data_IF_045774193677
#
_entry.id   IF_045774193677
#
_cell.length_a   1.000
_cell.length_b   1.000
_cell.length_c   1.000
_cell.angle_alpha   90.00
_cell.angle_beta   90.00
_cell.angle_gamma   90.00
#
_symmetry.space_group_name_H-M   'P 1'
#
loop_
_entity.id
_entity.type
_entity.pdbx_description
1 polymer ?
#
# COMPACT_ATOMS: atom_id res chain seq x y z
N UNK A 1 21.57 -5.20 11.96
CA UNK A 1 22.68 -4.88 13.85
C UNK A 1 21.08 -5.95 14.29
N UNK A 2 21.60 -6.96 14.50
CA UNK A 2 20.72 -7.80 15.44
C UNK A 2 21.00 -8.33 16.85
N UNK A 3 23.01 -8.50 16.68
CA UNK A 3 23.47 -8.80 18.02
C UNK A 3 23.43 -8.17 18.79
N UNK A 4 23.98 -6.53 18.29
CA UNK A 4 24.18 -5.97 19.66
C UNK A 4 22.50 -5.80 20.54
N UNK A 5 21.41 -5.75 19.53
CA UNK A 5 20.06 -5.79 19.94
C UNK A 5 19.95 -6.73 21.20
N UNK A 6 19.92 -7.87 20.52
CA UNK A 6 20.14 -9.21 21.81
C UNK A 6 21.19 -9.14 23.06
N UNK A 7 22.14 -8.79 22.61
CA UNK A 7 23.00 -8.63 24.00
C UNK A 7 22.98 -7.72 25.32
N UNK A 8 22.19 -6.20 24.50
CA UNK A 8 21.43 -5.72 25.30
C UNK A 8 20.24 -5.69 25.97
N UNK A 9 19.32 -6.65 25.54
CA UNK A 9 18.26 -7.72 25.84
C UNK A 9 18.65 -8.45 27.00
N UNK A 10 19.45 -9.24 26.42
CA UNK A 10 19.62 -10.44 27.15
C UNK A 10 19.99 -9.86 28.61
N UNK A 11 21.47 -8.90 28.83
CA UNK A 11 21.74 -8.30 30.37
C UNK A 11 20.84 -7.51 30.99
N UNK A 12 19.56 -7.07 30.04
CA UNK A 12 18.56 -6.52 31.31
C UNK A 12 17.16 -7.20 31.65
N UNK A 13 16.85 -8.05 30.84
CA UNK A 13 15.45 -8.60 30.83
C UNK A 13 16.25 -10.46 31.44
N UNK A 14 17.11 -11.06 30.84
CA UNK A 14 17.40 -12.25 31.08
C UNK A 14 18.06 -12.20 32.73
N UNK A 15 19.33 -11.43 32.61
CA UNK A 15 20.13 -11.26 34.00
C UNK A 15 19.54 -9.79 34.56
N UNK A 16 19.33 -9.00 34.50
CA UNK A 16 18.82 -8.21 35.20
C UNK A 16 17.15 -8.59 35.45
N UNK A 17 16.80 -9.53 35.18
CA UNK A 17 15.52 -10.00 35.90
C UNK A 17 14.36 -8.99 35.41
N UNK A 18 14.15 -8.07 34.70
CA UNK A 18 13.09 -7.42 34.03
C UNK A 18 12.29 -8.59 33.05
N UNK A 19 11.22 -8.47 34.18
CA UNK A 19 10.11 -9.48 33.15
C UNK A 19 9.06 -8.29 32.03
N UNK A 20 9.18 -7.36 32.03
CA UNK A 20 8.54 -6.22 30.68
C UNK A 20 8.97 -6.63 29.79
N UNK A 21 10.48 -6.44 29.72
CA UNK A 21 11.39 -6.88 28.51
C UNK A 21 11.80 -8.10 27.87
N UNK A 22 11.01 -9.30 28.61
CA UNK A 22 11.29 -9.95 28.57
C UNK A 22 10.61 -10.79 27.13
N UNK A 23 9.57 -10.92 26.96
CA UNK A 23 8.64 -11.10 25.49
C UNK A 23 9.39 -10.48 24.82
N UNK A 24 10.15 -9.19 24.53
CA UNK A 24 10.67 -8.76 23.18
C UNK A 24 11.95 -9.43 23.11
N UNK A 25 12.38 -9.95 24.28
CA UNK A 25 13.94 -10.94 24.30
C UNK A 25 13.60 -12.11 23.27
N UNK A 26 12.67 -12.74 23.71
CA UNK A 26 12.43 -14.07 23.54
C UNK A 26 11.66 -13.64 21.61
N UNK A 27 11.42 -12.52 21.18
CA UNK A 27 10.84 -12.51 20.04
C UNK A 27 12.12 -12.33 19.74
N UNK A 28 12.83 -11.36 19.88
CA UNK A 28 14.25 -10.84 19.30
C UNK A 28 15.15 -12.14 19.12
N UNK A 29 15.43 -13.21 19.76
CA UNK A 29 15.68 -14.54 19.75
C UNK A 29 15.18 -15.47 18.19
N UNK A 30 13.90 -15.38 18.12
CA UNK A 30 12.95 -16.01 17.02
C UNK A 30 13.40 -15.54 15.74
N UNK A 31 13.71 -14.02 15.91
CA UNK A 31 13.77 -13.13 14.43
C UNK A 31 15.12 -13.25 14.53
N UNK A 32 16.60 -13.80 15.34
CA UNK A 32 17.92 -14.14 14.89
C UNK A 32 18.17 -15.71 14.63
N UNK A 33 17.09 -16.21 14.98
CA UNK A 33 17.39 -17.72 14.39
C UNK A 33 16.84 -17.63 12.81
N UNK A 34 15.56 -16.76 12.21
CA UNK A 34 15.08 -16.84 11.36
C UNK A 34 16.24 -15.91 10.07
N UNK A 35 16.72 -15.17 10.68
CA UNK A 35 17.59 -14.22 9.80
C UNK A 35 18.79 -14.80 9.79
N UNK A 36 19.30 -14.90 11.00
CA UNK A 36 21.00 -15.80 11.09
C UNK A 36 21.08 -16.90 10.45
N UNK A 37 20.56 -17.94 11.18
CA UNK A 37 20.50 -19.56 11.35
C UNK A 37 19.76 -19.80 10.07
N UNK A 38 18.62 -19.71 9.56
CA UNK A 38 17.89 -19.87 8.30
C UNK A 38 18.54 -18.89 6.87
N UNK A 39 19.23 -17.79 7.42
CA UNK A 39 19.32 -16.64 6.41
C UNK A 39 18.17 -15.98 5.37
N UNK A 40 17.03 -16.18 6.16
CA UNK A 40 15.81 -15.30 5.27
C UNK A 40 15.71 -14.21 6.03
N UNK A 41 14.93 -13.44 4.85
CA UNK A 41 14.16 -12.19 5.11
C UNK A 41 12.95 -12.76 6.31
N UNK A 42 13.08 -11.24 7.22
CA UNK A 42 11.51 -11.69 7.83
C UNK A 42 10.39 -10.95 7.24
N UNK A 43 10.43 -10.75 6.22
CA UNK A 43 8.82 -10.58 5.30
C UNK A 43 8.60 -12.32 5.11
N UNK A 44 9.57 -13.16 4.67
CA UNK A 44 9.61 -14.35 4.45
C UNK A 44 8.75 -15.48 5.21
N UNK A 45 8.56 -14.48 6.83
CA UNK A 45 7.84 -15.78 7.90
C UNK A 45 6.26 -14.60 7.93
N UNK A 46 4.95 -15.54 7.62
CA UNK A 46 4.04 -15.06 7.43
C UNK A 46 3.12 -14.99 8.58
N UNK A 47 4.01 -15.75 9.68
CA UNK A 47 3.07 -16.27 10.70
C UNK A 47 3.65 -15.13 11.85
N UNK A 48 3.59 -14.25 11.67
CA UNK A 48 3.66 -13.43 12.83
C UNK A 48 2.25 -13.31 13.89
N UNK A 49 2.30 -13.13 14.88
CA UNK A 49 1.03 -12.59 15.45
C UNK A 49 1.25 -11.04 16.14
N UNK A 50 0.28 -9.85 16.69
CA UNK A 50 0.29 -8.44 16.88
C UNK A 50 1.66 -8.37 17.69
N UNK A 51 1.56 -9.07 18.61
CA UNK A 51 3.13 -8.38 19.76
C UNK A 51 4.33 -8.95 18.93
N UNK A 52 4.84 -9.57 18.17
CA UNK A 52 5.75 -9.94 17.35
C UNK A 52 5.88 -8.76 16.40
N UNK A 53 4.63 -8.52 15.82
CA UNK A 53 4.27 -7.54 14.92
C UNK A 53 5.06 -5.92 15.07
N UNK A 54 4.49 -5.50 16.53
CA UNK A 54 4.74 -4.63 17.57
C UNK A 54 6.19 -4.88 17.21
N UNK A 55 7.18 -5.45 17.86
CA UNK A 55 8.38 -5.61 18.12
C UNK A 55 9.15 -5.80 17.00
N UNK A 56 8.75 -5.75 15.70
CA UNK A 56 9.89 -6.03 14.87
C UNK A 56 9.32 -4.28 13.93
N UNK A 57 8.47 -3.70 14.32
CA UNK A 57 7.88 -2.47 13.82
C UNK A 57 8.81 -1.57 14.90
N UNK A 58 9.31 -1.97 16.15
CA UNK A 58 10.37 -0.53 16.19
C UNK A 58 11.71 -0.79 15.88
N UNK A 59 11.83 -1.69 14.85
CA UNK A 59 13.13 -1.84 14.57
C UNK A 59 13.38 -1.57 13.28
N UNK A 60 12.03 -2.07 12.57
CA UNK A 60 12.30 -1.46 10.93
C UNK A 60 13.41 -2.57 9.88
N UNK A 61 13.56 -3.48 10.38
CA UNK A 61 13.96 -4.25 9.82
C UNK A 61 14.62 -4.37 8.24
N UNK A 62 15.55 -4.16 7.51
CA UNK A 62 15.33 -3.25 6.04
C UNK A 62 14.93 -4.85 5.37
N UNK A 63 14.61 -5.82 5.92
CA UNK A 63 14.50 -7.33 5.25
C UNK A 63 12.68 -7.32 5.48
N UNK A 64 12.19 -6.91 6.44
CA UNK A 64 10.76 -6.91 6.54
C UNK A 64 10.12 -5.52 5.58
N UNK A 65 10.84 -4.66 5.02
CA UNK A 65 10.09 -3.80 3.94
C UNK A 65 9.68 -4.58 2.71
N UNK A 66 8.75 -4.47 1.93
CA UNK A 66 8.39 -4.97 0.45
C UNK A 66 9.01 -4.80 -0.56
N UNK A 67 8.89 -5.84 -1.28
CA UNK A 67 10.34 -5.09 -2.40
C UNK A 67 9.30 -5.42 -3.81
N UNK A 68 9.49 -4.77 -4.88
CA UNK A 68 9.03 -4.79 -6.25
C UNK A 68 10.31 -4.77 -7.11
N UNK A 69 10.48 -5.66 -8.02
CA UNK A 69 11.62 -5.95 -9.00
C UNK A 69 11.59 -5.34 -9.91
N UNK A 70 12.35 -4.42 -10.74
CA UNK A 70 12.42 -3.35 -11.66
C UNK A 70 13.43 -3.75 -12.74
N UNK A 71 13.06 -4.47 -13.66
CA UNK A 71 14.17 -5.21 -14.48
C UNK A 71 14.29 -4.05 -15.80
N UNK A 72 15.37 -3.12 -15.72
CA UNK A 72 15.64 -1.93 -16.72
C UNK A 72 16.13 -3.07 -17.93
N UNK A 73 15.81 -2.70 -18.99
CA UNK A 73 15.59 -3.33 -20.39
C UNK A 73 15.90 -2.51 -21.39
N UNK A 74 16.84 -2.65 -22.41
CA UNK A 74 16.69 -1.86 -23.80
C UNK A 74 15.38 -1.54 -24.01
N UNK A 75 15.25 -0.34 -24.74
CA UNK A 75 13.94 -0.21 -25.70
C UNK A 75 13.97 -1.26 -26.53
N UNK A 76 14.64 -1.64 -27.19
CA UNK A 76 14.20 -3.08 -28.38
C UNK A 76 13.66 -4.00 -27.86
N UNK A 77 14.48 -3.80 -26.64
CA UNK A 77 13.95 -5.44 -26.30
C UNK A 77 12.48 -5.47 -25.21
N UNK A 78 12.68 -4.15 -24.88
CA UNK A 78 11.28 -4.00 -24.33
C UNK A 78 10.03 -3.78 -25.34
N UNK A 79 10.29 -3.29 -26.45
CA UNK A 79 9.46 -3.16 -27.63
C UNK A 79 9.23 -4.28 -27.95
N UNK A 80 10.14 -5.23 -28.30
CA UNK A 80 9.69 -6.75 -28.68
C UNK A 80 9.34 -7.87 -28.00
N UNK A 81 9.30 -7.69 -26.56
CA UNK A 81 8.80 -7.69 -25.53
C UNK A 81 9.75 -9.43 -25.10
N UNK A 82 10.54 -9.38 -25.35
CA UNK A 82 11.68 -10.92 -24.97
C UNK A 82 13.24 -10.13 -24.77
N UNK A 83 13.40 -10.44 -23.51
CA UNK A 83 14.74 -10.93 -23.17
C UNK A 83 15.80 -12.12 -22.82
N UNK A 84 16.61 -12.06 -22.72
CA UNK A 84 17.50 -13.69 -22.15
C UNK A 84 17.65 -13.08 -20.72
N UNK A 85 17.83 -12.33 -20.42
CA UNK A 85 17.96 -12.41 -18.83
C UNK A 85 16.48 -12.31 -18.08
N UNK A 86 15.67 -11.74 -18.54
CA UNK A 86 14.01 -11.43 -18.21
C UNK A 86 13.41 -12.89 -17.65
N UNK A 87 13.41 -13.60 -18.11
CA UNK A 87 13.31 -15.18 -18.06
C UNK A 87 14.23 -15.23 -16.36
N UNK A 88 15.72 -15.85 -16.76
CA UNK A 88 16.03 -15.87 -15.52
C UNK A 88 15.75 -15.54 -14.38
N UNK A 89 16.02 -13.95 -14.36
CA UNK A 89 15.17 -13.18 -13.33
C UNK A 89 14.12 -13.70 -12.66
N UNK A 90 12.99 -13.70 -13.75
CA UNK A 90 11.47 -14.49 -13.34
C UNK A 90 11.91 -15.61 -12.67
N UNK A 91 12.83 -16.40 -12.81
CA UNK A 91 12.96 -17.83 -12.34
C UNK A 91 13.65 -17.88 -11.09
N UNK A 92 14.69 -16.80 -11.11
CA UNK A 92 14.89 -16.66 -10.13
C UNK A 92 14.11 -16.20 -8.53
N UNK A 93 13.58 -14.97 -9.25
CA UNK A 93 12.40 -14.13 -8.36
C UNK A 93 11.59 -15.48 -7.84
N UNK A 94 10.70 -16.52 -8.57
CA UNK A 94 9.93 -17.26 -8.28
C UNK A 94 10.33 -18.00 -7.05
N UNK A 95 11.83 -18.66 -7.58
CA UNK A 95 11.94 -19.39 -6.44
C UNK A 95 12.54 -18.91 -5.03
N UNK A 96 13.23 -17.86 -5.19
CA UNK A 96 14.10 -17.17 -3.77
C UNK A 96 12.89 -15.84 -3.19
N UNK A 97 12.35 -15.27 -4.25
CA UNK A 97 11.17 -14.45 -3.62
C UNK A 97 10.05 -14.28 -3.96
N UNK A 98 9.39 -15.95 -3.68
CA UNK A 98 7.63 -15.85 -4.57
C UNK A 98 7.12 -15.41 -4.08
N UNK A 99 5.78 -15.07 -5.02
CA UNK A 99 5.10 -13.99 -5.31
C UNK A 99 5.22 -12.13 -5.30
N UNK A 100 6.62 -11.86 -5.22
CA UNK A 100 7.50 -11.08 -5.57
C UNK A 100 6.98 -10.13 -7.13
N UNK A 101 6.75 -9.30 -7.04
CA UNK A 101 6.38 -9.05 -8.61
C UNK A 101 7.47 -8.18 -9.34
N UNK A 102 7.56 -8.78 -11.06
CA UNK A 102 8.70 -8.58 -11.16
C UNK A 102 8.02 -7.22 -12.46
N UNK A 103 9.24 -5.82 -12.96
CA UNK A 103 7.96 -5.18 -13.63
C UNK A 103 9.28 -4.96 -14.37
N UNK A 104 9.23 -5.59 -16.17
CA UNK A 104 10.25 -5.03 -17.17
C UNK A 104 9.94 -3.44 -17.80
N UNK A 105 10.72 -3.02 -17.67
CA UNK A 105 10.82 -1.70 -18.77
C UNK A 105 12.11 -1.01 -19.06
N UNK A 106 12.19 0.36 -19.65
CA UNK A 106 13.30 0.94 -20.37
C UNK A 106 13.22 2.28 -19.71
N UNK A 107 14.33 2.30 -18.79
CA UNK A 107 14.60 4.16 -18.79
C UNK A 107 15.01 4.91 -19.81
N UNK A 108 15.56 3.80 -20.53
CA UNK A 108 16.21 4.94 -22.22
C UNK A 108 14.39 5.26 -22.58
N UNK A 109 13.61 4.38 -22.74
CA UNK A 109 12.30 4.40 -23.33
C UNK A 109 11.52 5.70 -22.48
N UNK A 110 11.69 5.16 -21.36
CA UNK A 110 10.71 6.36 -20.77
C UNK A 110 10.99 7.53 -20.77
N UNK A 111 12.72 8.03 -20.56
CA UNK A 111 13.69 9.24 -20.89
C UNK A 111 12.96 9.97 -21.93
N UNK A 112 13.06 9.22 -23.41
CA UNK A 112 12.28 9.45 -24.56
C UNK A 112 11.18 10.05 -24.73
N UNK A 113 10.54 9.41 -23.98
CA UNK A 113 8.75 9.80 -24.01
C UNK A 113 8.69 10.84 -22.88
N UNK A 114 9.08 10.97 -22.01
CA UNK A 114 9.35 12.34 -21.41
C UNK A 114 9.86 13.53 -22.29
N UNK A 115 10.82 13.58 -23.27
CA UNK A 115 10.89 14.78 -24.15
C UNK A 115 10.14 15.25 -24.78
N UNK A 116 9.54 13.82 -25.23
CA UNK A 116 8.41 14.12 -26.65
C UNK A 116 7.66 15.03 -25.86
N UNK A 117 6.31 15.92 -26.75
CA UNK A 117 4.94 16.18 -26.38
C UNK A 117 4.15 15.63 -26.23
N UNK A 118 3.18 15.71 -26.29
CA UNK A 118 1.35 14.72 -25.23
C UNK A 118 1.27 14.00 -26.71
N UNK A 119 1.50 14.84 -28.02
CA UNK A 119 1.42 14.34 -29.77
C UNK A 119 2.23 13.50 -30.10
N UNK A 120 3.28 13.97 -30.21
CA UNK A 120 4.72 13.17 -30.37
C UNK A 120 4.89 11.19 -29.32
N UNK A 121 4.15 11.95 -28.45
CA UNK A 121 4.46 10.97 -27.38
C UNK A 121 3.15 9.75 -28.12
N UNK A 122 2.09 10.15 -27.86
CA UNK A 122 1.26 9.29 -28.54
C UNK A 122 1.61 8.14 -29.67
N UNK A 123 1.81 9.30 -30.82
CA UNK A 123 1.86 8.46 -32.27
C UNK A 123 3.58 7.69 -31.94
N UNK A 124 4.50 8.20 -30.82
CA UNK A 124 6.01 7.20 -30.91
C UNK A 124 4.75 5.76 -30.26
N UNK A 125 3.98 5.57 -28.96
CA UNK A 125 3.92 4.53 -28.67
C UNK A 125 2.64 3.56 -29.33
N UNK A 126 1.76 4.52 -30.46
CA UNK A 126 0.99 3.78 -31.29
C UNK A 126 1.81 2.95 -32.11
N UNK A 127 3.19 3.65 -32.87
CA UNK A 127 4.33 3.01 -34.37
C UNK A 127 4.62 1.88 -33.55
N UNK A 128 4.86 2.06 -32.53
CA UNK A 128 5.47 0.80 -31.58
C UNK A 128 5.28 0.12 -31.23
N UNK A 129 3.61 -0.22 -30.87
CA UNK A 129 2.79 -1.04 -30.35
C UNK A 129 3.31 -1.14 -28.98
N UNK A 130 3.71 -0.11 -28.01
CA UNK A 130 4.20 -0.28 -26.84
C UNK A 130 3.54 0.36 -25.92
N UNK A 131 3.84 1.03 -24.64
CA UNK A 131 3.47 1.54 -23.75
C UNK A 131 4.35 1.97 -22.29
N UNK A 132 4.27 2.95 -21.77
CA UNK A 132 4.84 3.55 -20.70
C UNK A 132 4.50 2.26 -19.04
N UNK A 133 5.82 1.94 -18.61
CA UNK A 133 5.53 0.95 -17.90
C UNK A 133 5.45 1.84 -16.67
N UNK A 134 5.79 3.45 -16.66
CA UNK A 134 5.61 4.13 -15.39
C UNK A 134 4.37 4.19 -14.32
N UNK A 135 3.19 3.59 -15.26
CA UNK A 135 2.26 3.72 -14.48
C UNK A 135 1.68 2.62 -13.64
N UNK A 136 2.16 1.37 -14.33
CA UNK A 136 2.49 0.06 -13.55
C UNK A 136 2.93 0.54 -12.48
N UNK A 137 4.57 0.90 -12.60
CA UNK A 137 5.45 0.78 -11.14
C UNK A 137 4.91 1.61 -10.63
N UNK A 138 4.56 2.61 -10.35
CA UNK A 138 3.40 3.57 -9.59
C UNK A 138 2.50 2.74 -8.76
N UNK A 139 1.64 1.94 -9.39
CA UNK A 139 0.89 1.39 -8.86
C UNK A 139 1.31 0.24 -8.07
N UNK A 140 1.96 -0.11 -8.56
CA UNK A 140 2.85 -1.27 -7.91
C UNK A 140 3.35 -1.11 -6.71
N UNK A 141 4.49 -0.14 -6.98
CA UNK A 141 4.96 0.64 -6.01
C UNK A 141 3.67 1.12 -4.38
N UNK A 142 2.60 1.57 -5.31
CA UNK A 142 1.49 2.09 -3.98
C UNK A 142 0.82 0.83 -3.26
N UNK A 143 0.81 -0.11 -4.32
CA UNK A 143 0.06 -1.34 -3.39
C UNK A 143 0.98 -1.99 -2.53
N UNK A 144 2.36 -1.75 -2.85
CA UNK A 144 3.56 -2.69 -1.92
C UNK A 144 3.39 -1.60 -0.78
N UNK A 145 3.20 -0.81 -0.76
CA UNK A 145 3.23 0.09 0.82
C UNK A 145 1.98 -0.14 1.58
N UNK A 146 0.90 -1.10 0.74
CA UNK A 146 -0.39 -1.43 1.56
C UNK A 146 -1.09 -0.22 1.62
N UNK A 147 -0.86 1.26 0.93
CA UNK A 147 -2.04 1.91 0.49
C UNK A 147 -3.23 1.47 -0.44
N UNK A 148 -4.55 2.40 -0.48
CA UNK A 148 -5.39 2.32 -1.22
C UNK A 148 -6.29 3.64 -0.99
N UNK A 149 -7.11 4.03 -1.82
CA UNK A 149 -7.77 5.28 -2.14
C UNK A 149 -9.01 5.56 -1.87
N UNK A 150 -10.07 5.95 -1.83
CA UNK A 150 -11.41 6.29 -1.60
C UNK A 150 -12.02 7.67 -2.15
N UNK A 151 -12.75 8.02 -2.84
CA UNK A 151 -13.43 9.18 -3.60
C UNK A 151 -13.92 10.12 -2.95
N UNK A 152 -13.91 11.08 -3.03
CA UNK A 152 -14.93 12.31 -2.72
C UNK A 152 -15.12 12.83 -4.35
N UNK A 153 -16.14 12.57 -4.85
CA UNK A 153 -16.67 13.13 -5.68
C UNK A 153 -17.77 14.63 -5.80
N UNK A 154 -17.83 15.54 -6.40
CA UNK A 154 -18.62 16.66 -6.44
C UNK A 154 -18.72 17.42 -7.28
N UNK A 155 -19.77 18.60 -7.70
CA UNK A 155 -19.84 19.33 -9.08
C UNK A 155 -18.77 19.83 -9.35
N UNK A 156 -17.92 20.27 -8.02
CA UNK A 156 -16.83 20.82 -7.09
C UNK A 156 -15.21 20.40 -7.44
N UNK A 157 -15.35 19.04 -6.85
CA UNK A 157 -13.80 18.30 -6.92
C UNK A 157 -14.26 17.31 -7.06
N UNK A 158 -13.24 16.35 -7.46
CA UNK A 158 -13.49 15.14 -7.62
C UNK A 158 -11.95 14.50 -7.01
N UNK A 159 -11.27 13.76 -5.78
CA UNK A 159 -10.23 13.63 -5.31
C UNK A 159 -10.26 12.28 -4.69
N UNK A 160 -8.85 11.73 -4.79
CA UNK A 160 -8.55 10.88 -4.56
C UNK A 160 -7.45 10.54 -2.86
N UNK A 161 -8.51 10.07 -1.93
CA UNK A 161 -7.91 9.81 -0.85
C UNK A 161 -7.18 8.79 0.02
N UNK A 162 -5.56 8.58 -0.19
CA UNK A 162 -4.77 8.16 0.60
C UNK A 162 -5.14 6.97 2.04
N UNK A 163 -5.58 5.50 1.66
CA UNK A 163 -5.85 5.34 3.04
C UNK A 163 -4.88 3.98 3.04
N UNK A 164 -4.32 3.51 4.74
CA UNK A 164 -4.15 2.27 4.72
C UNK A 164 -5.22 1.22 4.35
N UNK A 165 -4.54 -0.12 3.76
CA UNK A 165 -5.66 -1.45 3.86
C UNK A 165 -6.37 -1.44 5.08
N UNK A 166 -7.66 -1.47 5.62
CA UNK A 166 -7.94 -1.97 6.89
C UNK A 166 -8.65 -0.90 7.59
N UNK A 167 -8.74 0.63 6.63
CA UNK A 167 -8.92 1.60 6.93
C UNK A 167 -10.13 1.60 7.40
N UNK A 168 -10.66 2.31 8.91
CA UNK A 168 -12.28 2.20 8.88
C UNK A 168 -12.56 3.67 8.64
N UNK A 169 -13.96 3.60 7.78
CA UNK A 169 -14.85 4.83 7.81
C UNK A 169 -14.63 6.11 8.75
N UNK A 170 -14.55 6.01 9.86
CA UNK A 170 -14.33 7.37 10.56
C UNK A 170 -12.68 7.90 10.46
N UNK A 171 -11.96 6.77 10.03
CA UNK A 171 -10.78 7.19 10.67
C UNK A 171 -10.25 7.41 8.92
N UNK A 172 -10.45 7.54 8.15
CA UNK A 172 -10.90 7.91 6.49
C UNK A 172 -11.30 9.13 6.35
N UNK A 173 -12.47 9.57 6.96
CA UNK A 173 -13.12 10.63 6.99
C UNK A 173 -11.98 11.31 7.84
N UNK A 174 -10.96 11.08 8.69
CA UNK A 174 -10.19 12.27 9.42
C UNK A 174 -8.78 12.49 8.34
N UNK A 175 -8.77 11.89 7.17
CA UNK A 175 -7.73 12.32 6.44
C UNK A 175 -8.66 13.65 5.67
N UNK A 176 -9.70 14.01 5.81
CA UNK A 176 -10.19 14.97 5.19
C UNK A 176 -10.19 16.23 6.16
N UNK A 177 -10.57 15.89 7.28
CA UNK A 177 -10.39 16.60 8.49
C UNK A 177 -10.34 15.94 9.74
N UNK A 178 -9.63 16.51 10.76
CA UNK A 178 -9.19 15.79 12.43
C UNK A 178 -10.60 15.81 13.02
N UNK A 179 -11.66 16.89 12.73
CA UNK A 179 -13.04 16.51 13.25
C UNK A 179 -13.82 16.08 13.27
N UNK A 180 -13.62 15.27 11.72
CA UNK A 180 -14.77 14.48 10.88
C UNK A 180 -14.50 13.24 11.35
N UNK A 181 -13.37 12.87 12.35
CA UNK A 181 -13.32 11.00 12.84
C UNK A 181 -13.98 11.11 14.23
N UNK A 182 -13.98 12.63 14.90
CA UNK A 182 -14.96 12.85 16.29
C UNK A 182 -15.81 12.78 15.96
N UNK A 183 -16.27 13.76 14.59
CA UNK A 183 -18.31 14.16 14.77
C UNK A 183 -18.79 13.01 13.60
N UNK A 184 -17.85 11.63 13.68
CA UNK A 184 -18.41 11.03 12.14
C UNK A 184 -19.89 10.49 12.90
N UNK A 185 -20.92 10.39 12.32
CA UNK A 185 -22.10 9.84 12.06
C UNK A 185 -22.05 8.23 11.06
N UNK A 186 -21.68 8.70 10.01
CA UNK A 186 -22.24 7.53 9.20
C UNK A 186 -21.01 8.17 7.73
N UNK A 187 -20.73 6.76 6.58
CA UNK A 187 -20.86 7.21 5.51
C UNK A 187 -21.42 6.59 4.50
N UNK A 188 -21.67 7.56 3.70
CA UNK A 188 -22.75 7.22 2.60
C UNK A 188 -21.91 6.70 1.39
N UNK A 189 -21.72 5.36 1.11
CA UNK A 189 -20.99 4.82 0.07
C UNK A 189 -21.38 4.13 -1.29
N UNK A 190 -20.77 4.56 -2.34
CA UNK A 190 -20.79 3.81 -3.61
C UNK A 190 -19.79 3.17 -3.99
N UNK A 191 -19.64 2.01 -4.35
CA UNK A 191 -19.02 1.23 -5.00
C UNK A 191 -18.41 1.97 -6.50
N UNK A 192 -17.05 2.18 -6.88
CA UNK A 192 -16.73 2.89 -8.07
C UNK A 192 -17.49 1.82 -9.45
N UNK A 193 -17.71 0.66 -9.03
CA UNK A 193 -18.57 0.01 -10.10
C UNK A 193 -19.78 0.44 -10.51
N UNK A 194 -20.16 0.23 -9.00
CA UNK A 194 -21.86 0.74 -9.40
C UNK A 194 -22.54 1.73 -9.96
N UNK A 195 -21.31 2.88 -9.45
CA UNK A 195 -21.47 4.41 -10.16
C UNK A 195 -21.50 4.19 -11.71
N UNK A 196 -20.39 3.36 -11.89
CA UNK A 196 -20.15 3.20 -13.30
C UNK A 196 -21.08 2.94 -14.15
N UNK A 197 -21.60 1.72 -13.79
CA UNK A 197 -22.88 0.73 -14.27
C UNK A 197 -24.14 1.93 -14.45
N UNK A 198 -24.24 2.17 -13.01
CA UNK A 198 -25.40 3.07 -13.15
C UNK A 198 -25.36 4.37 -13.36
N UNK A 199 -24.30 4.86 -14.33
CA UNK A 199 -24.13 5.93 -14.49
C UNK A 199 -24.58 7.64 -14.05
N UNK A 200 -24.73 7.17 -13.08
CA UNK A 200 -25.30 8.62 -11.85
C UNK A 200 -25.66 7.98 -10.25
N UNK A 201 -25.56 9.14 -9.02
CA UNK A 201 -25.76 9.09 -8.17
C UNK A 201 -27.05 8.96 -7.89
N UNK A 202 -28.12 9.02 -8.69
CA UNK A 202 -29.58 8.92 -8.65
C UNK A 202 -30.02 7.51 -8.52
N UNK A 203 -29.08 7.26 -9.96
CA UNK A 203 -29.45 5.86 -10.09
C UNK A 203 -28.84 4.78 -9.78
N UNK A 204 -27.61 4.87 -9.04
CA UNK A 204 -27.33 4.29 -7.67
C UNK A 204 -28.32 4.24 -6.18
N UNK A 205 -28.54 5.49 -6.15
CA UNK A 205 -30.01 5.36 -5.40
C UNK A 205 -31.44 4.52 -5.46
N UNK A 206 -31.58 4.57 -6.40
CA UNK A 206 -32.61 3.89 -7.23
C UNK A 206 -32.60 2.56 -7.03
N UNK A 207 -31.20 1.89 -7.47
CA UNK A 207 -30.74 0.40 -7.67
C UNK A 207 -30.67 0.06 -6.13
N UNK A 208 -30.26 0.73 -5.21
CA UNK A 208 -30.59 0.39 -4.08
C UNK A 208 -29.03 0.12 -3.66
N UNK A 209 -27.97 0.46 -4.50
CA UNK A 209 -26.82 0.41 -4.23
C UNK A 209 -26.26 1.53 -3.66
N UNK A 210 -26.77 2.73 -2.74
CA UNK A 210 -26.44 3.58 -2.16
C UNK A 210 -26.34 3.42 -0.78
N UNK A 211 -25.47 2.93 -0.34
CA UNK A 211 -25.29 2.11 1.47
C UNK A 211 -25.08 3.40 2.30
N UNK A 212 -25.57 2.94 3.37
CA UNK A 212 -25.42 3.65 4.55
C UNK A 212 -24.12 2.54 5.44
N UNK A 213 -23.37 3.02 6.11
CA UNK A 213 -22.31 2.73 6.76
C UNK A 213 -21.75 3.10 7.84
N UNK A 214 -21.71 1.85 8.98
CA UNK A 214 -21.43 2.65 10.03
C UNK A 214 -19.92 2.68 10.85
N UNK A 215 -19.26 2.97 11.96
CA UNK A 215 -18.20 3.16 12.21
C UNK A 215 -17.25 2.13 11.89
N UNK A 216 -17.76 0.99 12.18
CA UNK A 216 -17.15 -0.37 11.92
C UNK A 216 -17.31 -0.48 10.36
N UNK A 217 -17.65 0.29 9.76
CA UNK A 217 -16.76 -0.41 8.01
C UNK A 217 -15.30 -0.35 7.61
N UNK A 218 -14.84 -0.95 6.97
CA UNK A 218 -14.08 -1.27 6.49
C UNK A 218 -13.85 -0.41 5.07
N UNK A 219 -13.37 0.60 4.43
CA UNK A 219 -13.54 1.14 3.49
C UNK A 219 -12.65 0.09 2.94
N UNK A 220 -13.10 0.18 1.35
CA UNK A 220 -12.67 -0.51 0.11
C UNK A 220 -11.87 0.05 -0.83
N UNK A 221 -11.13 -0.41 -1.43
CA UNK A 221 -10.68 0.43 -2.80
C UNK A 221 -11.40 1.09 -3.61
N UNK A 222 -11.35 2.32 -4.01
CA UNK A 222 -12.14 2.69 -4.47
C UNK A 222 -13.68 3.17 -4.74
N UNK A 223 -13.86 3.08 -2.86
CA UNK A 223 -15.32 3.88 -2.49
C UNK A 223 -15.31 5.03 -2.99
N UNK A 224 -16.83 5.47 -3.56
CA UNK A 224 -17.03 6.89 -3.31
C UNK A 224 -17.83 7.08 -2.50
N UNK A 225 -17.37 8.11 -1.65
CA UNK A 225 -17.59 8.21 0.02
C UNK A 225 -18.16 9.79 0.06
N UNK A 226 -19.29 10.03 0.83
CA UNK A 226 -19.99 11.21 1.66
C UNK A 226 -19.82 11.04 2.99
N UNK A 227 -19.68 11.58 4.03
CA UNK A 227 -19.30 11.58 5.39
C UNK A 227 -20.46 12.47 5.93
N UNK A 228 -20.84 11.87 6.79
CA UNK A 228 -21.76 12.92 7.64
C UNK A 228 -21.28 12.59 8.94
N UNK A 229 -21.41 13.97 9.70
CA UNK A 229 -20.57 14.03 10.71
C UNK A 229 -21.35 15.24 11.30
N UNK A 230 -21.25 15.37 12.72
CA UNK A 230 -21.93 16.49 13.39
C UNK A 230 -20.92 17.84 13.55
N UNK A 231 -21.13 18.65 13.50
CA UNK A 231 -20.23 20.26 13.87
C UNK A 231 -20.29 20.36 15.13
N UNK A 232 -18.59 19.96 16.06
CA UNK A 232 -19.12 20.47 17.82
C UNK A 232 -19.41 21.27 17.80
N UNK A 233 -20.21 21.08 19.19
CA UNK A 233 -20.57 22.17 19.35
C UNK A 233 -19.64 23.38 20.27
N UNK A 234 -20.10 24.64 19.24
CA UNK A 234 -18.83 25.62 20.52
C UNK A 234 -19.71 25.75 21.52
N UNK A 235 -18.57 25.71 22.58
CA UNK A 235 -19.13 26.60 23.99
C UNK A 235 -20.25 27.31 24.43
N UNK A 236 -20.86 27.12 24.26
CA UNK A 236 -21.71 28.53 24.58
C UNK A 236 -21.00 29.18 25.71
N UNK A 237 -20.56 30.73 25.17
CA UNK A 237 -19.79 31.52 26.14
C UNK A 237 -21.17 31.76 27.14
N UNK A 238 -20.77 31.66 28.07
CA UNK A 238 -21.42 32.17 29.46
C UNK A 238 -20.94 33.67 29.30
#
# INVERSE_FOLDING_TARGET
MIGPIIDKLEKVAVRGGDKKLKPEYDIMCKVKSWVIDQKKPVRFYHDWNDKEIEVLNKYLFLTSKPMVYLVNLSEKDYIRKKNKWLIKIKEWVDKSDPGALVIPFSGALELKLQELSAEERQQYLEANTTQSALPKIIKAGFAALQLEYFFTAGPDEVRAWTIRKGTKAPQAAGKIHTDFEKGFIMAEVMKYDDFKEEGSENAVKAAGKYRQQGRNYIVEDGDIIFFKFNTPQQPKKK
#
